data_IF_076715910929
#
_entry.id   IF_076715910929
#
_cell.length_a   1.000
_cell.length_b   1.000
_cell.length_c   1.000
_cell.angle_alpha   90.00
_cell.angle_beta   90.00
_cell.angle_gamma   90.00
#
_symmetry.space_group_name_H-M   'P 1'
#
loop_
_entity.id
_entity.type
_entity.pdbx_description
1 polymer ?
#
# COMPACT_ATOMS: atom_id res chain seq x y z
N UNK A 1 0.62 -23.37 -29.67
CA UNK A 1 -0.34 -23.09 -28.53
C UNK A 1 0.20 -21.84 -27.79
N UNK A 2 -0.60 -20.58 -28.09
CA UNK A 2 -0.28 -19.16 -27.62
C UNK A 2 -0.57 -19.07 -26.24
N UNK A 3 0.31 -18.97 -25.39
CA UNK A 3 -0.30 -18.95 -23.98
C UNK A 3 -0.79 -17.48 -23.76
N UNK A 4 -2.24 -17.42 -23.25
CA UNK A 4 -2.81 -16.27 -23.04
C UNK A 4 -2.00 -16.02 -21.97
N UNK A 5 -0.96 -15.00 -22.31
CA UNK A 5 -0.65 -14.01 -20.63
C UNK A 5 -1.46 -13.49 -20.55
N UNK A 6 -2.38 -12.97 -19.17
CA UNK A 6 -2.76 -12.16 -18.88
C UNK A 6 -1.90 -11.01 -18.72
N UNK A 7 -2.43 -9.57 -19.38
CA UNK A 7 -1.71 -8.70 -18.92
C UNK A 7 -1.96 -8.35 -17.74
N UNK A 8 -0.75 -7.26 -17.59
CA UNK A 8 -0.37 -6.00 -16.52
C UNK A 8 -1.76 -5.54 -15.95
N UNK A 9 -2.32 -5.13 -16.83
CA UNK A 9 -3.81 -3.94 -16.83
C UNK A 9 -4.65 -5.42 -16.36
N UNK A 10 -4.75 -6.14 -16.78
CA UNK A 10 -5.79 -7.08 -16.43
C UNK A 10 -5.78 -7.74 -15.25
N UNK A 11 -4.75 -8.39 -14.79
CA UNK A 11 -4.27 -8.43 -13.78
C UNK A 11 -3.97 -7.54 -12.39
N UNK A 12 -3.94 -6.20 -12.51
CA UNK A 12 -4.60 -5.20 -11.36
C UNK A 12 -6.08 -5.11 -11.36
N UNK A 13 -6.68 -5.27 -12.51
CA UNK A 13 -7.99 -5.60 -12.76
C UNK A 13 -8.49 -6.38 -11.67
N UNK A 14 -8.22 -7.58 -12.40
CA UNK A 14 -8.59 -8.87 -11.09
C UNK A 14 -8.41 -8.67 -9.64
N UNK A 15 -6.52 -8.18 -9.16
CA UNK A 15 -6.55 -7.65 -8.05
C UNK A 15 -7.62 -6.92 -7.30
N UNK A 16 -7.99 -5.58 -7.93
CA UNK A 16 -8.97 -4.52 -7.38
C UNK A 16 -10.42 -5.72 -7.07
N UNK A 17 -10.89 -6.29 -8.17
CA UNK A 17 -12.45 -6.75 -8.06
C UNK A 17 -12.18 -7.75 -7.00
N UNK A 18 -10.95 -8.99 -6.45
CA UNK A 18 -11.07 -9.54 -5.94
C UNK A 18 -11.09 -9.13 -3.91
N UNK A 19 -10.35 -7.47 -3.99
CA UNK A 19 -10.25 -6.83 -2.81
C UNK A 19 -11.87 -6.36 -2.55
N UNK A 20 -12.39 -6.00 -3.50
CA UNK A 20 -13.81 -5.44 -3.90
C UNK A 20 -14.39 -6.34 -3.32
N UNK A 21 -14.88 -7.52 -3.50
CA UNK A 21 -15.33 -9.10 -2.75
C UNK A 21 -15.18 -9.46 -1.74
N UNK A 22 -13.70 -8.51 -0.96
CA UNK A 22 -13.40 -8.60 0.81
C UNK A 22 -12.98 -10.44 0.44
N UNK A 23 -12.01 -10.78 -0.73
CA UNK A 23 -10.83 -12.16 -0.84
C UNK A 23 -9.50 -11.60 -0.67
N UNK A 24 -9.23 -10.94 0.30
CA UNK A 24 -7.84 -10.53 0.92
C UNK A 24 -7.01 -11.89 0.60
N UNK A 25 -7.32 -12.54 1.13
CA UNK A 25 -6.65 -13.51 0.99
C UNK A 25 -6.02 -14.23 -0.05
N UNK A 26 -6.60 -14.41 -0.81
CA UNK A 26 -6.13 -14.61 -2.36
C UNK A 26 -5.45 -13.82 -2.87
N UNK A 27 -5.54 -12.41 -2.61
CA UNK A 27 -4.37 -11.15 -3.14
C UNK A 27 -3.00 -11.44 -2.10
N UNK A 28 -3.52 -11.50 -0.60
CA UNK A 28 -2.19 -12.52 0.22
C UNK A 28 -1.26 -13.44 -0.61
N UNK A 29 -1.88 -13.97 -0.85
CA UNK A 29 -1.10 -15.46 -1.72
C UNK A 29 -0.76 -15.41 -3.18
N UNK A 30 -1.14 -14.44 -3.77
CA UNK A 30 -0.36 -13.25 -4.83
C UNK A 30 0.32 -12.88 -4.26
N UNK A 31 0.70 -12.01 -3.50
CA UNK A 31 1.54 -11.17 -3.45
C UNK A 31 2.96 -12.13 -2.79
N UNK A 32 2.34 -13.27 -2.06
CA UNK A 32 3.44 -14.35 -1.60
C UNK A 32 4.15 -15.29 -2.97
N UNK A 33 3.36 -15.19 -4.00
CA UNK A 33 4.21 -15.97 -4.78
C UNK A 33 5.17 -15.09 -6.07
N UNK A 34 4.37 -13.49 -5.98
CA UNK A 34 4.83 -12.53 -6.84
C UNK A 34 5.19 -11.61 -6.52
N UNK A 35 6.07 -11.03 -6.24
CA UNK A 35 6.85 -10.25 -5.34
C UNK A 35 7.39 -8.84 -6.02
N UNK A 36 7.19 -9.38 -7.60
CA UNK A 36 6.57 -7.69 -8.63
C UNK A 36 5.37 -6.98 -8.39
N UNK A 37 4.40 -7.79 -7.56
CA UNK A 37 3.17 -7.10 -7.11
C UNK A 37 3.43 -6.05 -6.36
N UNK A 38 4.63 -6.46 -5.40
CA UNK A 38 4.48 -4.45 -4.61
C UNK A 38 4.89 -3.54 -5.53
N UNK A 39 5.33 -2.99 -6.72
CA UNK A 39 5.64 -2.56 -7.30
C UNK A 39 4.22 -1.80 -7.94
N UNK A 40 3.19 -3.08 -7.99
CA UNK A 40 1.97 -1.96 -8.03
C UNK A 40 0.88 -1.37 -7.50
N UNK A 41 1.51 -1.28 -6.13
CA UNK A 41 1.06 -1.31 -4.53
C UNK A 41 0.52 0.54 -5.10
N UNK A 42 1.32 1.23 -5.71
CA UNK A 42 1.35 3.10 -6.19
C UNK A 42 0.02 3.04 -7.26
N UNK A 43 0.03 2.00 -8.11
CA UNK A 43 -1.43 2.32 -8.85
C UNK A 43 -2.73 1.82 -8.61
N UNK A 44 -2.59 0.57 -7.84
CA UNK A 44 -3.32 0.22 -6.99
C UNK A 44 -4.71 1.07 -5.87
N UNK A 45 -3.69 1.64 -5.34
CA UNK A 45 -4.11 3.33 -4.52
C UNK A 45 -5.10 4.27 -5.37
N UNK A 46 -4.52 4.52 -6.71
CA UNK A 46 -5.23 5.41 -7.35
C UNK A 46 -6.75 4.64 -7.62
N UNK A 47 -7.17 2.85 -7.26
CA UNK A 47 -8.46 2.48 -7.47
C UNK A 47 -9.29 3.69 -6.68
N UNK A 48 -10.44 4.16 -8.21
CA UNK A 48 -11.74 4.98 -7.23
C UNK A 48 -12.74 4.41 -6.11
N UNK A 49 -12.36 2.98 -5.91
CA UNK A 49 -13.59 2.44 -4.97
C UNK A 49 -12.75 2.36 -4.30
N UNK A 50 -13.26 3.16 -2.67
CA UNK A 50 -12.95 3.13 -1.43
C UNK A 50 -12.11 1.73 -0.61
N UNK A 51 -13.94 0.67 -1.10
CA UNK A 51 -13.30 -0.65 -0.90
C UNK A 51 -12.07 -1.53 -1.25
N UNK A 52 -11.41 -1.21 -2.48
CA UNK A 52 -9.89 -1.87 -3.16
C UNK A 52 -9.00 -1.01 -1.88
N UNK A 53 -8.77 0.19 -2.05
CA UNK A 53 -7.56 0.98 -1.33
C UNK A 53 -7.42 -0.02 -0.09
N UNK A 54 -8.68 0.37 0.82
CA UNK A 54 -8.97 -0.32 1.77
C UNK A 54 -8.25 -1.94 2.08
N UNK A 55 -8.94 -2.71 1.15
CA UNK A 55 -8.62 -3.98 0.87
C UNK A 55 -6.90 -4.10 1.07
N UNK A 56 -6.35 -2.97 0.39
CA UNK A 56 -4.74 -3.41 -0.37
C UNK A 56 -3.82 -2.66 1.51
N UNK A 57 -4.50 -2.26 1.80
CA UNK A 57 -4.32 -1.74 3.52
C UNK A 57 -4.13 -3.32 3.86
N UNK A 58 -5.03 -3.87 4.49
CA UNK A 58 -5.91 -5.00 4.97
C UNK A 58 -4.36 -6.25 4.71
N UNK A 59 -4.27 -6.46 3.07
CA UNK A 59 -3.53 -7.35 2.45
C UNK A 59 -1.82 -6.91 3.16
N UNK A 60 -1.71 -5.59 3.41
CA UNK A 60 -0.06 -5.11 4.12
C UNK A 60 -0.39 -5.61 5.68
N UNK A 61 -1.01 -5.57 6.14
CA UNK A 61 -1.06 -5.53 7.52
C UNK A 61 -1.20 -7.04 7.88
N UNK A 62 -2.23 -7.64 7.01
CA UNK A 62 -1.69 -9.56 7.44
C UNK A 62 -0.03 -9.79 6.79
N UNK A 63 0.79 -9.16 5.89
CA UNK A 63 1.87 -9.53 5.09
C UNK A 63 3.30 -9.35 6.51
N UNK A 64 3.08 -7.67 6.88
CA UNK A 64 3.39 -7.43 8.29
C UNK A 64 3.06 -8.61 9.36
N UNK A 65 2.05 -8.67 9.91
CA UNK A 65 1.84 -9.83 10.78
C UNK A 65 2.45 -11.12 10.44
N UNK A 66 2.75 -11.75 9.41
CA UNK A 66 3.18 -12.73 8.93
C UNK A 66 5.10 -12.56 8.86
N UNK A 67 5.33 -11.09 9.46
CA UNK A 67 7.03 -10.99 9.03
C UNK A 67 7.76 -10.97 7.70
N UNK A 68 6.54 -11.13 6.63
CA UNK A 68 6.74 -11.24 5.11
C UNK A 68 7.95 -9.69 4.90
N UNK A 69 8.97 -10.11 4.21
CA UNK A 69 10.02 -9.24 4.26
C UNK A 69 9.79 -8.39 3.09
N UNK A 70 9.61 -8.62 1.99
CA UNK A 70 9.51 -8.40 0.82
C UNK A 70 8.10 -7.20 0.34
N UNK A 71 7.39 -6.97 1.84
CA UNK A 71 6.57 -5.92 1.77
C UNK A 71 7.15 -4.27 1.63
N UNK A 72 8.39 -4.06 2.21
CA UNK A 72 9.11 -3.08 1.74
C UNK A 72 9.54 -2.58 0.24
N UNK A 73 9.28 -3.77 -0.77
CA UNK A 73 9.19 -3.37 -2.38
C UNK A 73 8.40 -2.60 -2.91
N UNK A 74 7.69 -2.26 -1.93
CA UNK A 74 6.29 -1.47 -2.20
C UNK A 74 7.22 0.28 -1.98
N UNK A 75 8.24 0.32 -1.50
CA UNK A 75 8.40 1.58 -1.36
C UNK A 75 8.72 2.83 -1.82
N UNK A 76 9.26 2.11 -3.10
CA UNK A 76 9.63 3.02 -4.34
C UNK A 76 8.45 3.24 -5.44
N UNK A 77 6.74 2.71 -5.21
CA UNK A 77 6.17 2.66 -5.50
C UNK A 77 5.01 3.45 -5.05
N UNK A 78 5.08 3.63 -3.26
CA UNK A 78 4.53 4.00 -2.61
C UNK A 78 4.88 6.09 -2.54
N UNK A 79 6.43 5.71 -2.53
CA UNK A 79 7.24 7.56 -2.60
C UNK A 79 6.39 8.83 -3.15
N UNK A 80 6.59 8.26 -4.54
CA UNK A 80 5.77 9.76 -5.08
C UNK A 80 4.40 9.85 -4.84
N UNK A 81 3.44 8.80 -4.29
CA UNK A 81 2.19 9.46 -3.69
C UNK A 81 2.04 10.32 -2.62
N UNK A 82 3.27 10.48 -1.76
CA UNK A 82 3.50 11.20 -0.83
C UNK A 82 3.27 13.04 -1.19
N UNK A 83 3.70 13.34 -2.72
CA UNK A 83 3.52 14.72 -3.08
C UNK A 83 1.97 15.17 -3.34
N UNK A 84 2.69 16.65 -2.62
CA UNK A 84 1.42 17.66 -2.49
C UNK A 84 0.06 17.40 -3.61
N UNK A 85 0.91 17.03 -4.63
CA UNK A 85 -0.46 17.08 -5.62
C UNK A 85 -0.87 15.92 -5.78
N UNK A 86 -1.14 14.84 -4.97
CA UNK A 86 -1.40 13.50 -5.13
C UNK A 86 -2.81 14.02 -4.22
N UNK A 87 -4.11 13.09 -4.37
CA UNK A 87 -5.54 13.54 -3.58
C UNK A 87 -5.10 12.93 -2.02
N UNK A 88 -5.64 13.54 -1.23
CA UNK A 88 -5.28 13.67 0.18
C UNK A 88 -5.54 12.18 0.51
N UNK A 89 -6.63 11.48 0.20
CA UNK A 89 -7.11 10.29 0.80
C UNK A 89 -6.00 9.44 0.12
N UNK A 90 -5.36 9.32 -1.04
CA UNK A 90 -4.60 8.79 -1.48
C UNK A 90 -2.93 8.62 -0.55
N UNK A 91 -2.45 10.02 -0.51
CA UNK A 91 -1.80 10.36 0.20
C UNK A 91 -2.09 9.59 2.25
N UNK A 92 -3.49 9.24 2.48
CA UNK A 92 -3.61 9.11 3.99
C UNK A 92 -3.52 7.42 3.92
N UNK A 93 -3.81 6.85 2.56
CA UNK A 93 -3.93 5.43 2.58
C UNK A 93 -2.10 4.60 2.27
N UNK A 94 -0.98 5.59 1.73
CA UNK A 94 0.11 5.51 1.22
C UNK A 94 0.79 5.55 2.39
N UNK A 95 0.35 6.63 3.45
CA UNK A 95 1.10 7.07 4.56
C UNK A 95 0.84 5.93 5.53
N UNK A 96 -0.86 5.22 5.73
CA UNK A 96 -1.06 3.94 6.31
C UNK A 96 -0.09 2.93 5.84
N UNK A 97 -0.03 2.22 4.65
CA UNK A 97 0.72 1.22 4.02
C UNK A 97 2.59 1.63 4.49
N UNK A 98 3.71 2.74 4.32
CA UNK A 98 4.58 3.20 4.76
C UNK A 98 4.50 2.78 6.76
N UNK A 99 3.80 3.21 6.90
CA UNK A 99 3.47 2.59 8.62
C UNK A 99 3.73 1.49 9.04
N UNK A 100 2.50 0.45 8.19
CA UNK A 100 2.89 -1.27 8.49
C UNK A 100 3.92 -1.22 7.93
N UNK A 101 4.57 -0.93 6.91
CA UNK A 101 5.74 -1.11 6.35
C UNK A 101 7.12 -0.91 7.92
N UNK A 102 6.91 -0.25 8.01
CA UNK A 102 7.66 0.34 9.36
C UNK A 102 9.17 0.16 9.36
N UNK A 103 9.77 0.11 8.22
CA UNK A 103 10.86 0.24 8.22
C UNK A 103 11.88 2.00 8.16
N UNK A 104 12.97 1.96 8.50
CA UNK A 104 13.35 2.98 8.71
C UNK A 104 13.53 4.02 7.35
N UNK A 105 13.58 3.40 6.56
CA UNK A 105 13.12 3.97 5.23
C UNK A 105 11.78 4.76 5.26
N UNK A 106 11.03 3.52 5.33
CA UNK A 106 9.44 4.23 4.95
C UNK A 106 9.26 5.65 6.27
N UNK A 107 9.42 5.01 7.25
CA UNK A 107 9.34 5.84 8.65
C UNK A 107 10.11 7.50 8.09
N UNK A 108 10.96 7.20 7.42
CA UNK A 108 11.97 8.89 7.08
C UNK A 108 11.35 9.40 5.76
N UNK A 109 10.59 8.77 4.99
CA UNK A 109 9.70 9.40 4.04
C UNK A 109 8.25 10.31 4.82
N UNK A 110 7.93 9.93 5.71
CA UNK A 110 6.34 10.56 6.70
C UNK A 110 6.99 11.60 7.46
N UNK A 111 8.37 11.70 7.84
CA UNK A 111 8.80 12.98 8.36
C UNK A 111 8.67 14.12 7.91
N UNK A 112 8.21 14.21 6.62
CA UNK A 112 7.97 15.88 6.31
C UNK A 112 6.00 16.15 6.59
N UNK A 113 5.32 15.04 6.03
CA UNK A 113 4.41 15.04 6.54
C UNK A 113 3.48 15.34 7.42
N UNK A 114 4.46 15.44 8.56
CA UNK A 114 4.15 15.98 10.20
C UNK A 114 3.00 17.65 9.20
N UNK A 115 3.53 18.42 8.26
CA UNK A 115 3.31 19.07 7.55
C UNK A 115 2.18 19.44 6.81
N UNK A 116 1.91 18.23 6.04
CA UNK A 116 1.07 17.96 5.17
C UNK A 116 0.08 19.23 5.06
N UNK A 117 -0.90 19.78 3.87
CA UNK A 117 -2.05 20.21 3.98
C UNK A 117 -2.83 20.23 4.57
N UNK A 118 -3.03 18.74 4.21
CA UNK A 118 -4.76 17.86 4.80
C UNK A 118 -4.36 17.37 6.59
N UNK A 119 -5.17 17.93 7.18
CA UNK A 119 -5.11 17.78 8.68
C UNK A 119 -5.34 16.28 9.08
N UNK A 120 -6.12 15.29 8.05
CA UNK A 120 -5.80 13.97 8.31
C UNK A 120 -4.99 13.47 8.09
N UNK A 121 -3.90 13.54 7.05
CA UNK A 121 -2.96 13.25 6.13
C UNK A 121 -1.68 13.40 7.80
N UNK A 122 -1.98 14.71 8.31
CA UNK A 122 -0.98 14.99 9.23
C UNK A 122 -1.33 14.26 10.94
N UNK A 123 -2.66 13.84 10.98
CA UNK A 123 -3.25 12.99 12.27
C UNK A 123 -2.51 11.37 11.33
N UNK A 124 -2.28 10.67 10.55
CA UNK A 124 -2.42 9.53 10.49
C UNK A 124 -1.15 9.45 10.71
N UNK A 125 0.20 10.19 10.30
CA UNK A 125 1.50 10.77 10.36
C UNK A 125 1.68 10.77 11.38
N UNK A 126 1.19 11.40 12.79
CA UNK A 126 1.57 11.25 14.06
C UNK A 126 1.72 10.46 14.59
N UNK A 127 0.24 10.03 14.47
CA UNK A 127 0.05 8.38 15.23
C UNK A 127 1.16 7.53 14.69
N UNK A 128 1.28 7.16 13.47
CA UNK A 128 2.26 6.14 12.67
C UNK A 128 3.83 6.65 13.68
N UNK A 129 4.36 7.84 13.74
CA UNK A 129 5.80 8.11 14.42
C UNK A 129 5.58 8.14 15.81
N UNK A 130 4.56 8.63 16.43
CA UNK A 130 4.58 8.10 17.82
C UNK A 130 4.18 6.91 18.42
N UNK A 131 3.67 5.91 17.37
CA UNK A 131 3.99 4.27 17.66
C UNK A 131 4.94 3.72 17.76
N UNK A 132 5.73 2.94 18.94
CA UNK A 132 7.04 2.82 18.95
C UNK A 132 7.25 1.92 17.98
N UNK A 133 8.55 1.62 17.86
CA UNK A 133 9.09 0.90 16.48
C UNK A 133 9.09 -0.43 17.05
N UNK A 134 7.95 -1.60 16.51
CA UNK A 134 7.78 -3.00 16.94
C UNK A 134 9.11 -3.08 16.55
N UNK A 135 10.21 -3.96 17.91
CA UNK A 135 11.18 -4.61 17.93
C UNK A 135 11.04 -5.90 17.68
#
# INVERSE_FOLDING_TARGET
MDSFKVSDKETKVVIGDFLEMGHAENIIAMFKQDSSLFAWTGELLHDERFVVRLGLVLVFEELAALKHKEIRLAIPALAPLLAAGIPAYVRGEAVTILGIIGTIEALRLLRPLKNDADPQVREIVEDILAAKPKS
#
